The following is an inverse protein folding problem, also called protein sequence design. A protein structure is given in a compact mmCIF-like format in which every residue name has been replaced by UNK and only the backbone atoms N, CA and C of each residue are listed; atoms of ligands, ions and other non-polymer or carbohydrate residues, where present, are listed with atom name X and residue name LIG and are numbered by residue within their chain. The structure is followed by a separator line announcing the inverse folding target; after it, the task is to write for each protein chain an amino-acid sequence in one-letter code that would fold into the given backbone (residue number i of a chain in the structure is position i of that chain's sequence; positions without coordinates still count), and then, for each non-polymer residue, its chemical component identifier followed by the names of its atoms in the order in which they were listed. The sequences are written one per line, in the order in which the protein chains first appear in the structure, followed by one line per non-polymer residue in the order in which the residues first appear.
data_IF_397308015835
#
_entry.id   IF_397308015835
#
_cell.length_a   1.000
_cell.length_b   1.000
_cell.length_c   1.000
_cell.angle_alpha   90.00
_cell.angle_beta   90.00
_cell.angle_gamma   90.00
#
_symmetry.space_group_name_H-M   'P 1'
#
loop_
_entity.id
_entity.type
_entity.pdbx_description
1 polymer ?
#
# COMPACT_ATOMS: atom_id res chain seq x y z
N UNK A 1 2.34 9.06 -12.07
CA UNK A 1 1.10 9.45 -12.82
C UNK A 1 0.31 8.37 -11.78
N UNK A 2 -0.80 9.28 -11.21
CA UNK A 2 -1.38 8.98 -10.09
C UNK A 2 -2.64 8.23 -10.43
N UNK A 3 -2.99 7.25 -9.79
CA UNK A 3 -4.24 6.45 -9.94
C UNK A 3 -5.49 6.72 -9.52
N UNK A 4 -6.66 6.09 -9.76
CA UNK A 4 -7.92 6.95 -9.42
C UNK A 4 -8.39 7.05 -7.95
N UNK A 5 -7.48 6.25 -7.56
CA UNK A 5 -7.41 6.37 -5.67
C UNK A 5 -6.49 7.55 -4.97
N UNK A 6 -5.28 8.13 -5.78
CA UNK A 6 -4.31 8.56 -5.31
C UNK A 6 -4.87 10.13 -5.79
N UNK A 7 -5.64 10.37 -6.81
CA UNK A 7 -6.62 11.38 -7.41
C UNK A 7 -7.26 12.10 -6.67
N UNK A 8 -7.95 11.60 -5.60
CA UNK A 8 -8.46 11.67 -4.92
C UNK A 8 -8.74 11.80 -3.42
N UNK A 9 -7.11 11.68 -3.11
CA UNK A 9 -6.82 12.10 -1.87
C UNK A 9 -5.94 13.14 -1.69
N UNK A 10 -5.59 14.15 -1.08
CA UNK A 10 -4.79 14.79 -0.78
C UNK A 10 -3.93 13.76 0.40
N UNK A 11 -2.48 13.72 0.10
CA UNK A 11 -1.32 13.06 0.70
C UNK A 11 -0.14 14.07 1.49
N UNK A 12 -0.67 14.05 2.81
CA UNK A 12 0.46 14.49 3.31
C UNK A 12 1.68 14.60 3.07
N UNK A 13 2.38 15.64 2.88
CA UNK A 13 3.96 15.74 2.83
C UNK A 13 4.60 15.31 4.04
N UNK A 14 5.49 13.89 3.63
CA UNK A 14 6.33 13.24 4.38
C UNK A 14 7.22 14.05 4.14
N UNK A 15 8.18 14.33 5.85
CA UNK A 15 9.16 14.65 5.38
C UNK A 15 10.59 13.68 5.05
N UNK A 16 11.63 14.56 4.88
CA UNK A 16 12.81 13.67 4.77
C UNK A 16 13.41 13.45 5.69
N UNK A 17 14.16 12.71 5.84
CA UNK A 17 15.03 11.96 7.22
C UNK A 17 16.80 12.91 7.02
N UNK A 18 16.58 13.78 7.54
CA UNK A 18 17.70 14.88 7.63
C UNK A 18 18.55 14.83 8.85
N UNK A 19 18.40 13.73 9.92
CA UNK A 19 19.00 13.67 11.36
C UNK A 19 18.81 12.36 11.94
N UNK A 20 20.31 12.12 12.49
CA UNK A 20 20.76 10.20 13.20
C UNK A 20 19.26 9.92 13.83
N UNK A 21 18.83 8.44 13.65
CA UNK A 21 17.74 8.14 14.28
C UNK A 21 18.18 6.48 14.50
N UNK A 22 17.31 6.32 15.80
CA UNK A 22 17.20 4.81 16.33
C UNK A 22 15.67 4.57 16.30
N UNK A 23 15.75 3.05 15.70
CA UNK A 23 14.25 2.40 16.18
C UNK A 23 14.19 1.38 16.64
N UNK A 24 13.24 0.61 16.98
CA UNK A 24 13.21 -1.02 17.06
C UNK A 24 13.17 -1.45 15.66
N UNK A 25 12.40 -1.34 14.47
CA UNK A 25 12.10 -1.57 13.68
C UNK A 25 11.61 -0.54 12.50
N UNK A 26 12.46 -0.86 11.75
CA UNK A 26 12.72 -0.35 10.38
C UNK A 26 11.76 -0.97 9.40
N UNK A 27 10.91 -0.21 8.33
CA UNK A 27 10.17 -0.85 7.23
C UNK A 27 10.56 -0.16 6.10
N UNK A 28 11.32 -0.62 5.46
CA UNK A 28 11.74 -0.13 3.91
C UNK A 28 10.86 -0.55 3.01
N UNK A 29 10.17 0.46 1.69
CA UNK A 29 9.40 1.05 1.32
C UNK A 29 7.73 1.28 2.08
N UNK A 30 7.27 2.35 1.82
CA UNK A 30 5.58 2.24 2.12
C UNK A 30 4.88 2.05 1.46
N UNK A 31 4.97 0.25 1.87
CA UNK A 31 3.98 -0.39 1.18
C UNK A 31 2.37 -0.81 2.26
N UNK A 32 1.35 -0.63 1.55
CA UNK A 32 0.23 -0.79 2.72
C UNK A 32 0.33 -1.75 3.62
N UNK A 33 0.99 -2.91 3.09
CA UNK A 33 1.63 -4.27 4.84
C UNK A 33 2.08 -3.64 5.45
N UNK A 34 3.53 -3.11 4.93
CA UNK A 34 4.16 -2.23 5.92
C UNK A 34 3.56 -1.55 6.95
N UNK A 35 2.56 -0.51 6.42
CA UNK A 35 1.61 0.37 6.90
C UNK A 35 0.99 -0.03 8.22
N UNK A 36 0.24 -0.94 7.68
CA UNK A 36 -0.65 -2.15 8.49
C UNK A 36 0.25 -3.16 9.94
N UNK A 37 1.28 -3.35 9.33
CA UNK A 37 2.38 -4.21 10.37
C UNK A 37 3.17 -3.08 11.61
N UNK A 38 3.19 -2.14 11.16
CA UNK A 38 3.59 -0.66 11.40
C UNK A 38 3.17 0.03 12.53
N UNK A 39 1.46 -0.47 11.97
CA UNK A 39 0.41 0.49 13.46
C UNK A 39 0.41 -0.84 14.34
N UNK A 40 0.41 -1.80 14.22
CA UNK A 40 0.00 -2.76 15.13
C UNK A 40 1.27 -3.06 16.13
N UNK A 41 2.65 -3.13 15.53
CA UNK A 41 3.65 -3.22 16.39
C UNK A 41 3.77 -1.80 17.03
N UNK A 42 3.50 -0.20 16.81
CA UNK A 42 3.70 0.65 17.32
C UNK A 42 2.72 0.76 18.52
N UNK A 43 1.68 -0.07 18.47
CA UNK A 43 0.56 -0.26 19.22
C UNK A 43 1.10 -1.43 20.61
N UNK A 44 1.70 -2.28 20.16
CA UNK A 44 2.91 -2.79 21.67
C UNK A 44 3.89 -2.22 22.21
N UNK A 45 4.18 -0.89 21.72
CA UNK A 45 5.05 -0.14 22.27
C UNK A 45 5.98 -0.25 21.84
N UNK A 46 6.12 -0.57 20.42
CA UNK A 46 7.78 -0.76 20.02
C UNK A 46 7.53 1.04 18.92
N UNK A 47 8.83 1.36 19.05
CA UNK A 47 9.51 2.51 17.96
C UNK A 47 9.50 2.15 16.77
N UNK A 48 8.86 2.57 16.14
CA UNK A 48 8.46 2.03 14.49
C UNK A 48 8.65 3.39 13.93
N UNK A 49 9.30 3.41 12.52
CA UNK A 49 9.69 3.88 11.06
C UNK A 49 9.67 3.28 10.08
N UNK A 50 9.14 4.01 8.93
CA UNK A 50 8.74 3.48 7.37
C UNK A 50 9.86 4.67 6.93
N UNK A 51 10.40 4.24 5.96
CA UNK A 51 10.98 5.17 4.92
C UNK A 51 10.77 4.83 3.85
N UNK A 52 10.99 5.73 2.83
CA UNK A 52 10.50 5.45 1.04
C UNK A 52 11.60 6.21 0.07
N UNK A 53 12.11 5.56 -0.57
CA UNK A 53 12.79 6.07 -1.77
C UNK A 53 12.43 7.50 -2.40
N UNK A 54 10.65 7.05 -2.84
CA UNK A 54 10.02 8.09 -3.72
C UNK A 54 9.45 8.73 -3.06
N UNK A 55 8.47 9.64 -3.49
CA UNK A 55 7.26 10.42 -2.84
C UNK A 55 6.45 9.01 -2.58
N UNK A 56 5.55 9.22 -1.17
CA UNK A 56 4.60 8.33 -1.13
C UNK A 56 3.67 8.34 -1.86
N UNK A 57 3.25 9.59 -2.34
CA UNK A 57 2.12 9.65 -3.02
C UNK A 57 2.43 8.93 -4.42
N UNK A 58 2.84 9.25 -5.13
CA UNK A 58 3.45 8.25 -6.13
C UNK A 58 3.36 6.61 -6.17
N UNK A 59 3.28 6.13 -5.27
CA UNK A 59 3.59 4.78 -4.75
C UNK A 59 2.84 4.04 -5.40
N UNK A 60 2.86 3.06 -6.17
CA UNK A 60 2.01 2.45 -7.31
C UNK A 60 1.27 1.34 -6.46
N UNK A 61 1.93 0.93 -5.62
CA UNK A 61 0.46 0.44 -4.48
C UNK A 61 -0.33 0.49 -3.94
N UNK A 62 -0.43 1.62 -3.59
CA UNK A 62 -1.44 2.74 -2.96
C UNK A 62 -2.00 2.95 -4.06
N UNK A 63 -1.83 2.77 -5.31
CA UNK A 63 -2.71 2.85 -6.66
C UNK A 63 -3.72 1.65 -6.69
N UNK A 64 -3.05 0.33 -6.18
CA UNK A 64 -3.71 -0.99 -6.25
C UNK A 64 -5.24 -0.79 -5.90
N UNK A 65 -5.64 -1.70 -6.06
CA UNK A 65 -7.24 -2.21 -6.19
C UNK A 65 -7.55 -2.22 -4.72
N UNK A 66 -6.48 -2.41 -3.65
CA UNK A 66 -7.12 -2.40 -2.33
C UNK A 66 -7.76 -3.67 -1.94
N UNK A 67 -7.47 -5.02 -2.57
CA UNK A 67 -7.88 -6.10 -2.50
C UNK A 67 -6.80 -6.67 -1.38
N UNK A 68 -7.33 -7.21 -0.47
CA UNK A 68 -6.02 -8.25 0.92
C UNK A 68 -7.08 -9.74 1.09
N UNK A 69 -6.36 -10.38 0.28
CA UNK A 69 -6.76 -11.99 0.00
C UNK A 69 -5.75 -12.43 1.14
N UNK A 70 -6.01 -14.01 1.62
CA UNK A 70 -5.60 -14.47 2.38
C UNK A 70 -5.67 -15.82 1.69
N UNK A 71 -4.50 -16.60 1.20
CA UNK A 71 -4.51 -17.56 0.50
C UNK A 71 -3.71 -18.64 1.49
N UNK A 72 -3.28 -18.25 2.62
CA UNK A 72 -3.25 -19.86 3.56
C UNK A 72 -3.50 -19.41 5.36
N UNK A 73 -3.96 -20.40 5.80
CA UNK A 73 -4.30 -20.04 7.41
C UNK A 73 -3.77 -18.95 8.18
N UNK A 74 -2.42 -18.65 7.92
CA UNK A 74 -1.72 -17.24 8.79
C UNK A 74 -2.31 -16.06 8.53
N UNK A 75 -2.34 -16.27 7.16
CA UNK A 75 -2.60 -14.73 6.64
C UNK A 75 -4.09 -14.76 6.92
N UNK A 76 -5.02 -15.91 6.39
CA UNK A 76 -6.36 -15.23 7.01
C UNK A 76 -6.48 -15.25 8.48
N UNK A 77 -6.14 -15.98 9.22
CA UNK A 77 -6.12 -14.99 10.88
C UNK A 77 -5.45 -13.57 10.33
N UNK A 78 -4.29 -13.03 9.67
CA UNK A 78 -3.85 -11.67 9.89
C UNK A 78 -5.24 -11.01 9.30
N UNK A 79 -5.79 -11.42 8.66
CA UNK A 79 -6.90 -11.23 7.43
C UNK A 79 -8.14 -10.78 8.76
N UNK A 80 -8.33 -11.61 9.32
CA UNK A 80 -9.12 -11.48 10.09
C UNK A 80 -8.93 -10.51 11.58
N UNK A 81 -7.91 -10.16 11.90
CA UNK A 81 -7.50 -9.11 12.95
C UNK A 81 -7.64 -8.29 12.00
N UNK A 82 -7.22 -7.72 11.00
CA UNK A 82 -6.86 -6.60 10.23
C UNK A 82 -8.45 -6.28 9.91
N UNK A 83 -9.17 -6.87 9.79
CA UNK A 83 -10.40 -6.59 9.44
C UNK A 83 -11.65 -6.53 10.62
N UNK A 84 -11.69 -7.19 11.95
CA UNK A 84 -11.71 -6.77 13.18
C UNK A 84 -11.11 -5.43 13.53
N UNK A 85 -10.37 -4.67 13.57
CA UNK A 85 -9.60 -3.82 13.78
C UNK A 85 -9.84 -2.81 12.97
N UNK A 86 -10.55 -2.69 11.75
CA UNK A 86 -10.93 -1.53 10.78
C UNK A 86 -12.63 -1.64 11.57
N UNK A 87 -12.97 -2.38 11.86
CA UNK A 87 -14.78 -2.22 11.98
C UNK A 87 -14.44 -1.76 13.63
N UNK A 88 -13.95 -1.96 14.22
CA UNK A 88 -13.95 -1.55 15.68
C UNK A 88 -13.26 -0.16 16.44
N UNK A 89 -12.43 0.23 15.15
CA UNK A 89 -11.86 1.45 15.24
C UNK A 89 -12.42 2.74 14.27
N UNK A 90 -13.67 1.95 13.49
CA UNK A 90 -14.44 2.40 12.83
C UNK A 90 -13.71 3.37 11.48
N UNK A 91 -12.65 3.07 11.26
CA UNK A 91 -11.32 3.49 10.14
C UNK A 91 -12.21 3.64 8.60
N UNK A 92 -12.35 4.98 8.37
CA UNK A 92 -13.32 5.49 7.02
C UNK A 92 -12.54 4.88 5.55
N UNK A 93 -12.01 3.47 5.68
CA UNK A 93 -11.50 3.28 4.18
C UNK A 93 -12.69 2.49 3.48
N UNK A 94 -13.55 2.46 3.28
CA UNK A 94 -14.92 2.24 2.46
C UNK A 94 -14.39 0.43 2.38
N UNK A 95 -14.35 -0.22 3.54
CA UNK A 95 -14.57 -1.82 3.79
C UNK A 95 -15.62 -2.69 3.07
N UNK A 96 -15.43 -3.39 2.40
CA UNK A 96 -15.93 -3.97 1.77
C UNK A 96 -15.67 -5.77 1.96
N UNK A 97 -16.33 -6.58 2.69
CA UNK A 97 -16.27 -8.18 2.22
C UNK A 97 -16.67 -8.81 1.55
N UNK A 98 -15.60 -9.41 0.36
CA UNK A 98 -15.99 -9.80 -0.63
C UNK A 98 -15.56 -11.19 -0.57
N UNK A 99 -15.33 -11.81 0.68
CA UNK A 99 -15.50 -13.31 1.03
C UNK A 99 -14.76 -13.23 2.06
N UNK A 100 -15.28 -14.91 3.04
CA UNK A 100 -14.44 -15.18 4.07
C UNK A 100 -12.92 -14.82 3.83
N UNK A 101 -12.29 -14.75 2.74
CA UNK A 101 -10.44 -15.04 2.71
C UNK A 101 -10.05 -14.04 2.07
N UNK A 102 -11.40 -12.99 1.46
CA UNK A 102 -10.80 -11.54 1.20
C UNK A 102 -11.78 -10.69 1.43
N UNK A 103 -11.13 -9.21 1.52
CA UNK A 103 -11.59 -8.18 1.75
C UNK A 103 -11.24 -6.99 1.22
N UNK A 104 -11.93 -5.90 0.59
CA UNK A 104 -11.49 -4.88 -0.04
C UNK A 104 -11.70 -3.49 0.69
N UNK A 105 -10.60 -2.30 0.56
CA UNK A 105 -10.52 -1.02 1.27
C UNK A 105 -10.20 -0.52 -0.11
N UNK A 106 -10.00 1.10 0.57
CA UNK A 106 -9.54 1.55 -0.05
C UNK A 106 -8.04 2.13 0.19
N UNK A 107 -6.84 1.67 -0.75
CA UNK A 107 -5.63 1.57 -0.11
C UNK A 107 -4.88 3.08 0.42
N UNK A 108 -5.15 3.79 0.04
CA UNK A 108 -4.66 5.32 0.46
C UNK A 108 -4.94 5.65 2.11
N UNK A 109 -6.98 5.57 2.19
CA UNK A 109 -7.26 5.56 3.19
C UNK A 109 -6.80 5.50 4.10
N UNK A 110 -6.59 3.77 3.98
CA UNK A 110 -6.21 2.82 5.15
C UNK A 110 -4.37 3.07 5.25
N UNK A 111 -3.82 2.89 4.29
CA UNK A 111 -2.65 3.66 4.26
C UNK A 111 -2.14 4.72 5.48
N UNK A 112 -3.21 5.82 5.00
CA UNK A 112 -2.62 7.62 5.94
C UNK A 112 -3.55 6.83 7.28
N UNK A 113 -4.77 6.31 7.93
CA UNK A 113 -4.61 6.11 9.00
C UNK A 113 -3.93 5.14 9.79
N UNK A 114 -3.50 4.25 9.08
CA UNK A 114 -2.39 3.02 10.17
C UNK A 114 -0.89 3.99 9.78
N UNK A 115 -0.46 5.01 8.88
CA UNK A 115 0.85 5.62 9.52
C UNK A 115 0.55 6.41 10.48
N UNK A 116 -0.29 7.44 10.89
CA UNK A 116 -1.08 8.51 11.99
C UNK A 116 -0.13 8.41 12.72
N UNK A 117 0.15 8.06 13.45
CA UNK A 117 1.19 7.56 14.67
C UNK A 117 2.50 7.00 14.44
N UNK A 118 2.40 6.86 13.30
CA UNK A 118 4.08 5.89 12.48
C UNK A 118 4.91 7.50 12.17
N UNK A 119 6.53 7.00 12.80
CA UNK A 119 7.58 8.10 12.15
C UNK A 119 7.22 7.34 10.78
N UNK A 120 7.19 8.11 9.72
CA UNK A 120 6.94 8.23 7.94
C UNK A 120 8.03 8.89 7.51
N UNK A 121 8.99 8.72 6.57
CA UNK A 121 10.16 9.76 6.04
C UNK A 121 9.96 8.72 4.25
N UNK A 122 9.88 10.04 3.44
CA UNK A 122 9.65 9.76 2.29
C UNK A 122 11.29 10.54 1.52
N UNK A 123 11.36 10.39 0.23
CA UNK A 123 12.59 10.73 -0.57
C UNK A 123 13.93 10.47 0.16
N UNK A 124 13.70 9.44 0.82
CA UNK A 124 15.03 8.70 1.78
C UNK A 124 15.50 7.66 1.02
N UNK A 125 16.71 7.83 0.67
CA UNK A 125 17.44 6.46 -0.02
C UNK A 125 18.36 6.08 1.37
N UNK A 126 18.32 4.56 0.96
CA UNK A 126 19.73 4.13 1.62
C UNK A 126 21.14 4.13 0.68
N UNK A 127 21.78 4.44 1.11
CA UNK A 127 23.60 4.67 0.58
C UNK A 127 24.21 3.66 0.72
N UNK A 128 24.22 3.02 1.89
CA UNK A 128 25.05 1.99 2.52
C UNK A 128 24.26 1.21 3.77
N UNK A 129 24.91 -0.15 4.00
CA UNK A 129 23.85 -0.77 5.10
C UNK A 129 25.31 -1.68 6.10
N UNK A 130 25.67 -1.29 7.16
CA UNK A 130 26.41 -2.14 7.66
C UNK A 130 25.76 -2.61 8.69
N UNK A 131 25.37 -3.64 8.69
CA UNK A 131 24.62 -4.77 9.51
C UNK A 131 23.12 -4.51 10.10
N UNK A 132 23.48 -3.55 11.09
CA UNK A 132 21.57 -2.63 11.58
C UNK A 132 21.54 -1.19 11.47
N UNK A 133 22.74 -1.00 10.74
CA UNK A 133 22.91 0.88 10.47
C UNK A 133 22.59 0.63 9.24
N UNK A 134 22.26 1.79 8.55
CA UNK A 134 21.50 2.20 7.53
C UNK A 134 21.95 3.15 7.27
N UNK A 135 23.04 3.22 6.28
CA UNK A 135 23.58 5.06 6.14
C UNK A 135 22.44 5.72 4.68
N UNK A 136 22.29 7.26 5.00
CA UNK A 136 21.45 7.39 3.95
C UNK A 136 21.95 8.91 4.06
N UNK A 137 21.58 9.62 2.78
CA UNK A 137 22.37 10.42 2.15
C UNK A 137 23.14 11.69 2.88
N UNK A 138 22.30 12.34 4.46
CA UNK A 138 22.60 13.06 5.29
C UNK A 138 22.61 12.47 6.54
N UNK A 139 22.35 11.14 6.76
CA UNK A 139 22.09 10.63 8.40
C UNK A 139 22.27 9.43 8.19
N UNK A 140 22.17 8.92 9.71
CA UNK A 140 22.29 7.43 9.69
C UNK A 140 20.88 6.68 10.42
N UNK A 141 20.26 5.05 10.28
CA UNK A 141 19.46 4.89 11.18
C UNK A 141 20.19 3.38 11.61
N UNK A 142 19.59 3.46 12.88
CA UNK A 142 20.12 2.27 13.69
C UNK A 142 19.07 1.56 14.54
N UNK A 143 18.71 0.49 13.77
CA UNK A 143 17.36 -0.43 13.38
C UNK A 143 17.75 -1.53 14.26
N UNK A 144 17.00 -1.81 15.14
CA UNK A 144 16.55 -3.11 15.97
C UNK A 144 16.82 -4.29 14.92
N UNK A 145 15.37 -4.19 14.19
CA UNK A 145 15.20 -5.08 12.68
C UNK A 145 14.74 -4.41 11.81
N UNK A 146 15.19 -4.84 10.41
CA UNK A 146 14.74 -3.90 9.52
C UNK A 146 14.13 -5.15 8.46
N UNK A 147 13.14 -4.78 7.71
CA UNK A 147 11.68 -5.06 7.36
C UNK A 147 11.98 -4.53 5.44
N UNK A 148 12.65 -5.44 4.81
CA UNK A 148 12.24 -4.87 3.52
C UNK A 148 11.57 -6.24 2.55
N UNK A 149 10.80 -5.69 1.60
CA UNK A 149 9.97 -6.85 1.13
C UNK A 149 11.03 -7.03 -0.31
N UNK A 150 10.76 -8.10 -0.32
CA UNK A 150 12.13 -9.25 -1.23
C UNK A 150 11.82 -9.40 -2.63
N UNK A 151 10.46 -8.93 -2.94
CA UNK A 151 10.15 -9.27 -4.42
C UNK A 151 9.74 -7.93 -4.90
N UNK A 152 10.68 -7.71 -6.26
CA UNK A 152 10.08 -6.79 -7.05
C UNK A 152 8.27 -6.64 -7.37
N UNK A 153 7.96 -5.70 -7.35
CA UNK A 153 6.02 -5.41 -7.73
C UNK A 153 6.23 -5.68 -8.96
N UNK A 154 5.08 -6.89 -9.34
CA UNK A 154 4.83 -7.08 -10.70
C UNK A 154 3.92 -6.29 -11.36
N UNK A 155 4.25 -5.81 -12.62
CA UNK A 155 4.31 -4.52 -13.17
C UNK A 155 2.40 -4.69 -13.43
N UNK A 156 1.52 -4.11 -12.95
CA UNK A 156 -0.11 -3.93 -13.19
C UNK A 156 -0.35 -2.80 -14.12
N UNK A 157 -1.35 -2.71 -14.64
CA UNK A 157 -2.39 -1.81 -15.00
C UNK A 157 -3.55 -1.28 -14.81
N UNK A 158 -4.45 -0.48 -14.15
CA UNK A 158 -5.57 -0.11 -13.80
C UNK A 158 -5.85 0.22 -14.88
N UNK A 159 -6.98 -0.08 -15.67
CA UNK A 159 -8.13 1.00 -16.34
C UNK A 159 -9.22 0.91 -16.05
N UNK A 160 -9.93 2.07 -15.97
CA UNK A 160 -11.95 2.49 -16.19
C UNK A 160 -11.98 2.74 -17.12
N UNK A 161 -13.34 1.44 -17.21
CA UNK A 161 -14.30 1.23 -18.44
C UNK A 161 -15.40 1.97 -18.07
N UNK A 162 -16.11 2.91 -18.78
CA UNK A 162 -17.85 2.97 -18.70
C UNK A 162 -18.29 1.06 -19.20
N UNK A 163 -19.28 1.24 -18.16
CA UNK A 163 -19.77 -0.27 -17.90
C UNK A 163 -20.07 -0.74 -19.81
N UNK A 164 -21.04 0.55 -20.42
CA UNK A 164 -21.46 0.25 -22.11
C UNK A 164 -20.19 0.03 -22.77
N UNK A 165 -18.86 0.03 -22.51
CA UNK A 165 -17.52 0.33 -23.39
C UNK A 165 -16.51 -1.11 -22.58
N UNK A 166 -17.50 -2.05 -21.39
CA UNK A 166 -16.62 -2.93 -21.24
C UNK A 166 -15.89 -3.61 -22.46
N UNK A 167 -14.76 -3.87 -22.37
CA UNK A 167 -14.14 -4.90 -23.55
C UNK A 167 -14.85 -6.78 -23.34
N UNK A 168 -14.60 -7.26 -24.46
CA UNK A 168 -15.00 -8.52 -23.91
C UNK A 168 -12.93 -9.08 -24.12
N UNK A 169 -13.31 -9.38 -22.37
CA UNK A 169 -12.10 -9.70 -22.08
C UNK A 169 -12.28 -11.50 -22.41
N UNK A 170 -11.41 -11.67 -22.72
CA UNK A 170 -11.10 -13.71 -22.38
C UNK A 170 -10.10 -13.59 -21.45
N UNK A 171 -10.47 -14.57 -20.86
CA UNK A 171 -9.66 -14.77 -19.78
C UNK A 171 -8.33 -15.49 -20.27
N UNK A 172 -6.79 -15.10 -19.73
CA UNK A 172 -6.77 -15.36 -18.15
C UNK A 172 -6.01 -14.31 -17.32
N UNK A 173 -5.89 -12.88 -17.95
CA UNK A 173 -4.88 -11.78 -17.31
C UNK A 173 -5.86 -11.02 -16.52
N UNK A 174 -7.18 -11.25 -16.44
CA UNK A 174 -7.56 -10.33 -15.55
C UNK A 174 -7.07 -10.44 -14.08
N UNK A 175 -6.67 -9.95 -13.27
CA UNK A 175 -6.56 -9.82 -11.70
C UNK A 175 -7.79 -9.98 -10.95
N UNK A 176 -8.04 -8.54 -11.03
CA UNK A 176 -9.36 -7.85 -10.32
C UNK A 176 -10.22 -7.19 -11.32
N UNK A 177 -11.78 -7.06 -11.29
CA UNK A 177 -12.46 -6.09 -11.27
C UNK A 177 -13.19 -5.70 -10.18
N UNK A 178 -13.44 -4.30 -10.25
CA UNK A 178 -14.08 -3.35 -9.12
C UNK A 178 -15.26 -3.06 -9.87
N UNK A 179 -16.41 -2.68 -9.43
CA UNK A 179 -17.19 -1.29 -9.54
C UNK A 179 -16.87 -0.35 -8.87
N UNK A 180 -17.22 0.99 -9.88
CA UNK A 180 -16.61 2.30 -9.37
C UNK A 180 -17.74 3.22 -9.83
N UNK A 181 -18.46 3.83 -8.93
CA UNK A 181 -19.21 4.79 -9.10
C UNK A 181 -20.84 4.05 -9.97
N UNK A 182 -21.55 4.19 -10.13
CA UNK A 182 -22.95 3.86 -10.58
C UNK A 182 -22.25 2.96 -11.94
N UNK A 183 -21.58 3.86 -12.86
CA UNK A 183 -21.20 3.17 -14.52
C UNK A 183 -20.07 2.94 -14.63
N UNK A 184 -18.97 2.36 -13.82
CA UNK A 184 -17.69 2.71 -14.15
C UNK A 184 -17.36 1.23 -13.56
N UNK A 185 -16.57 0.89 -14.16
CA UNK A 185 -15.72 -0.70 -13.79
C UNK A 185 -14.33 -0.60 -13.94
N UNK A 186 -13.77 -0.48 -12.57
CA UNK A 186 -11.86 -0.65 -12.72
C UNK A 186 -11.92 -2.23 -12.45
N UNK A 187 -10.63 -2.23 -13.48
CA UNK A 187 -10.01 -3.48 -13.72
C UNK A 187 -8.35 -3.31 -13.46
N UNK A 188 -7.88 -4.66 -13.16
CA UNK A 188 -6.81 -4.54 -12.94
C UNK A 188 -5.97 -6.00 -13.94
N UNK A 189 -5.09 -5.18 -14.63
CA UNK A 189 -4.46 -6.43 -15.67
C UNK A 189 -3.10 -6.25 -15.68
N UNK A 190 -2.14 -7.67 -16.57
CA UNK A 190 -1.01 -7.78 -16.42
C UNK A 190 -0.61 -6.86 -17.81
N UNK A 191 -1.44 -5.97 -18.71
CA UNK A 191 -1.12 -5.49 -19.70
C UNK A 191 -1.84 -4.22 -19.97
N UNK A 192 -1.70 -3.36 -20.52
CA UNK A 192 -2.36 -2.07 -20.99
C UNK A 192 -3.44 -2.88 -21.89
N UNK A 193 -4.51 -1.85 -21.79
CA UNK A 193 -5.63 -2.31 -22.53
C UNK A 193 -5.72 -1.33 -23.43
N UNK A 194 -6.40 -1.51 -24.67
CA UNK A 194 -7.04 -0.73 -25.57
C UNK A 194 -8.71 0.02 -25.02
N UNK A 195 -8.70 1.49 -25.38
CA UNK A 195 -10.57 1.44 -25.16
C UNK A 195 -10.79 1.80 -23.86
N UNK A 196 -9.59 1.81 -22.82
CA UNK A 196 -10.34 2.11 -21.42
C UNK A 196 -10.06 4.11 -21.46
N UNK A 197 -10.89 4.49 -21.00
CA UNK A 197 -10.95 5.82 -20.69
C UNK A 197 -9.91 6.15 -19.80
N UNK A 198 -9.23 5.38 -19.08
CA UNK A 198 -8.14 5.76 -18.34
C UNK A 198 -7.33 4.71 -17.82
N UNK A 199 -5.64 4.87 -18.09
CA UNK A 199 -5.03 3.37 -17.20
C UNK A 199 -3.95 4.22 -16.89
N UNK A 200 -3.41 3.54 -15.45
CA UNK A 200 -2.55 3.99 -14.96
C UNK A 200 -1.22 2.51 -14.66
N UNK A 201 -0.08 2.40 -14.97
CA UNK A 201 1.03 1.56 -14.38
C UNK A 201 1.40 1.58 -13.21
N UNK A 202 0.97 0.87 -12.37
CA UNK A 202 0.98 0.44 -10.99
C UNK A 202 2.11 -0.83 -10.42
#
# INVERSE_FOLDING_TARGET
MHSIWQEQMEFPVYPILKRDKKTDILYVGATLKHAIEANFQKEMGRSVMIIEEKSIGDMPELGGMGILKATNRNEFKELCILKNYIIRQHIPCDLEIISETSIQVHPVKLFLFMTKDVEVYEQTKITARQGKRLDIESAYIDAGQVIEDDKPCEKRYIHVFSEAGFPEITKPDILEIRKYKEDYLVLSYQRKLEGSRNSWEI
#
